data_IF_953148584942
#
_entry.id   IF_953148584942
#
_cell.length_a   1.000
_cell.length_b   1.000
_cell.length_c   1.000
_cell.angle_alpha   90.00
_cell.angle_beta   90.00
_cell.angle_gamma   90.00
#
_symmetry.space_group_name_H-M   'P 1'
#
loop_
_entity.id
_entity.type
_entity.pdbx_description
1 polymer ?
#
# COMPACT_ATOMS: atom_id res chain seq x y z
N UNK A 1 1.46 12.65 -29.77
CA UNK A 1 1.17 13.66 -30.65
C UNK A 1 0.28 13.54 -31.95
N UNK A 2 -1.07 13.26 -32.01
CA UNK A 2 -1.64 12.55 -32.90
C UNK A 2 -1.86 13.55 -34.01
N UNK A 3 -1.99 13.35 -35.49
CA UNK A 3 -2.09 13.57 -36.50
C UNK A 3 -3.12 14.54 -36.48
N UNK A 4 -4.16 13.87 -36.42
CA UNK A 4 -5.93 13.78 -36.57
C UNK A 4 -6.50 13.96 -35.81
N UNK A 5 -7.67 15.32 -35.93
CA UNK A 5 -8.49 15.67 -34.68
C UNK A 5 -9.45 14.56 -33.96
N UNK A 6 -9.79 13.80 -34.86
CA UNK A 6 -11.60 12.73 -34.20
C UNK A 6 -10.59 11.84 -33.34
N UNK A 7 -8.87 11.36 -33.64
CA UNK A 7 -8.28 10.50 -33.17
C UNK A 7 -8.34 11.05 -31.75
N UNK A 8 -8.09 12.57 -31.12
CA UNK A 8 -8.53 12.78 -29.94
C UNK A 8 -9.59 12.66 -28.51
N UNK A 9 -10.66 12.70 -29.92
CA UNK A 9 -12.21 12.11 -29.09
C UNK A 9 -11.81 10.69 -28.68
N UNK A 10 -11.61 9.44 -29.51
CA UNK A 10 -11.33 8.29 -29.57
C UNK A 10 -10.37 8.15 -28.02
N UNK A 11 -9.08 8.40 -28.18
CA UNK A 11 -7.80 8.63 -27.37
C UNK A 11 -8.63 9.24 -26.12
N UNK A 12 -9.67 10.19 -25.96
CA UNK A 12 -9.92 10.36 -24.67
C UNK A 12 -10.84 9.44 -23.86
N UNK A 13 -11.90 9.02 -24.79
CA UNK A 13 -12.32 7.97 -23.97
C UNK A 13 -11.83 6.25 -23.67
N UNK A 14 -10.67 6.17 -24.67
CA UNK A 14 -9.86 5.36 -23.93
C UNK A 14 -9.57 5.18 -23.01
N UNK A 15 -8.58 6.77 -22.55
CA UNK A 15 -7.99 7.31 -21.32
C UNK A 15 -9.09 6.64 -20.46
N UNK A 16 -10.53 7.73 -20.38
CA UNK A 16 -11.12 7.73 -19.30
C UNK A 16 -11.90 5.98 -18.82
N UNK A 17 -12.37 5.30 -19.95
CA UNK A 17 -12.00 3.57 -19.98
C UNK A 17 -11.25 3.35 -18.91
N UNK A 18 -9.69 3.20 -19.20
CA UNK A 18 -8.25 2.55 -18.43
C UNK A 18 -8.52 2.91 -17.42
N UNK A 19 -8.60 4.67 -16.87
CA UNK A 19 -8.70 4.90 -15.99
C UNK A 19 -9.87 4.31 -14.75
N UNK A 20 -11.10 4.50 -15.32
CA UNK A 20 -12.29 3.56 -14.42
C UNK A 20 -12.02 2.29 -13.99
N UNK A 21 -11.14 1.52 -15.49
CA UNK A 21 -10.99 -0.27 -15.20
C UNK A 21 -10.25 -0.48 -14.30
N UNK A 22 -8.96 0.87 -14.18
CA UNK A 22 -8.21 0.79 -13.22
C UNK A 22 -8.29 1.20 -12.00
N UNK A 23 -9.15 1.79 -10.98
CA UNK A 23 -9.72 2.56 -10.39
C UNK A 23 -10.49 0.86 -9.79
N UNK A 24 -11.80 0.46 -10.32
CA UNK A 24 -12.38 -1.00 -10.20
C UNK A 24 -11.33 -1.86 -9.82
N UNK A 25 -10.35 -2.05 -10.29
CA UNK A 25 -9.33 -3.32 -10.33
C UNK A 25 -9.09 -2.96 -8.96
N UNK A 26 -8.70 -1.78 -8.66
CA UNK A 26 -8.04 -1.66 -7.03
C UNK A 26 -8.78 -1.84 -6.24
N UNK A 27 -10.33 -0.99 -6.48
CA UNK A 27 -10.90 -1.04 -5.52
C UNK A 27 -11.60 -2.81 -5.33
N UNK A 28 -11.87 -3.90 -6.47
CA UNK A 28 -11.71 -5.19 -6.52
C UNK A 28 -10.43 -5.93 -4.94
N UNK A 29 -9.34 -5.35 -5.91
CA UNK A 29 -7.97 -5.99 -4.84
C UNK A 29 -8.64 -5.45 -3.04
N UNK A 30 -8.27 -4.30 -3.35
CA UNK A 30 -8.87 -4.25 -1.60
C UNK A 30 -10.03 -4.81 -0.98
N UNK A 31 -11.14 -5.01 -1.64
CA UNK A 31 -12.50 -5.10 -0.96
C UNK A 31 -12.43 -6.88 -0.81
N UNK A 32 -11.05 -7.98 -1.47
CA UNK A 32 -11.11 -8.75 -1.56
C UNK A 32 -9.93 -9.10 -0.51
N UNK A 33 -8.79 -8.26 -0.38
CA UNK A 33 -7.77 -8.45 0.59
C UNK A 33 -8.33 -8.04 2.28
N UNK A 34 -9.06 -7.09 2.11
CA UNK A 34 -9.87 -6.53 3.60
C UNK A 34 -11.39 -7.71 4.01
N UNK A 35 -11.66 -7.78 3.20
CA UNK A 35 -12.76 -9.56 3.64
C UNK A 35 -12.50 -10.48 4.37
N UNK A 36 -11.17 -11.33 4.07
CA UNK A 36 -10.20 -12.13 4.28
C UNK A 36 -9.10 -11.50 5.42
N UNK A 37 -8.85 -10.36 5.55
CA UNK A 37 -8.49 -9.60 7.01
C UNK A 37 -9.24 -9.72 7.87
N UNK A 38 -10.73 -9.44 7.66
CA UNK A 38 -11.72 -9.32 8.30
C UNK A 38 -12.01 -10.86 8.74
N UNK A 39 -12.27 -11.85 8.34
CA UNK A 39 -12.22 -13.22 8.68
C UNK A 39 -11.15 -13.44 9.64
N UNK A 40 -10.13 -13.69 8.92
CA UNK A 40 -9.07 -13.69 9.74
C UNK A 40 -9.19 -12.96 11.14
N UNK A 41 -8.95 -11.80 11.46
CA UNK A 41 -9.27 -11.35 12.65
C UNK A 41 -10.67 -11.50 13.31
N UNK A 42 -11.68 -12.25 13.16
CA UNK A 42 -12.83 -12.42 13.32
C UNK A 42 -12.07 -14.04 14.04
N UNK A 43 -11.69 -14.82 13.35
CA UNK A 43 -10.91 -15.91 13.86
C UNK A 43 -10.18 -15.72 14.70
N UNK A 44 -8.84 -14.37 14.88
CA UNK A 44 -8.23 -14.37 16.18
C UNK A 44 -9.25 -14.22 17.40
N UNK A 45 -9.81 -12.98 17.33
CA UNK A 45 -11.07 -12.63 18.54
C UNK A 45 -11.78 -13.90 19.00
N UNK A 46 -12.27 -15.10 18.26
CA UNK A 46 -12.58 -16.55 18.86
C UNK A 46 -11.53 -17.14 19.48
N UNK A 47 -10.70 -16.93 18.82
CA UNK A 47 -9.07 -17.60 19.78
C UNK A 47 -8.90 -17.31 20.77
N UNK A 48 -8.94 -16.05 21.09
CA UNK A 48 -8.73 -15.37 22.22
C UNK A 48 -9.71 -15.36 23.13
N UNK A 49 -11.31 -15.67 22.88
CA UNK A 49 -12.32 -15.62 23.74
C UNK A 49 -12.67 -17.10 24.07
N UNK A 50 -11.69 -18.05 23.68
CA UNK A 50 -12.16 -19.38 23.54
C UNK A 50 -11.99 -19.70 25.22
N UNK A 51 -12.88 -20.03 25.75
CA UNK A 51 -13.10 -20.58 27.18
C UNK A 51 -12.87 -22.14 27.23
N UNK A 52 -11.34 -22.32 28.03
CA UNK A 52 -10.75 -23.80 27.95
C UNK A 52 -11.54 -24.47 29.36
N UNK A 53 -12.52 -23.81 30.08
CA UNK A 53 -13.08 -24.69 31.18
C UNK A 53 -14.35 -25.89 30.58
N UNK A 54 -14.75 -25.42 28.96
CA UNK A 54 -15.82 -26.08 28.52
C UNK A 54 -14.93 -27.99 27.99
N UNK A 55 -16.32 -29.07 28.38
CA UNK A 55 -15.93 -30.67 28.26
C UNK A 55 -15.55 -30.80 26.64
N UNK A 56 -15.99 -29.29 25.44
CA UNK A 56 -16.03 -30.17 24.18
C UNK A 56 -14.79 -29.34 23.47
N UNK A 57 -14.11 -28.47 25.09
CA UNK A 57 -12.50 -27.77 23.80
C UNK A 57 -12.17 -28.78 22.81
N UNK A 58 -11.48 -30.01 22.64
CA UNK A 58 -10.51 -31.09 21.98
C UNK A 58 -11.64 -30.55 20.45
N UNK A 59 -12.73 -30.74 20.50
CA UNK A 59 -13.70 -30.60 19.34
C UNK A 59 -13.97 -30.00 18.60
N UNK A 60 -13.73 -28.41 19.82
CA UNK A 60 -13.91 -27.08 19.34
C UNK A 60 -12.41 -26.84 18.87
N UNK A 61 -11.24 -26.90 19.75
CA UNK A 61 -9.67 -26.59 18.61
C UNK A 61 -9.80 -27.25 17.36
N UNK A 62 -10.44 -28.62 16.74
CA UNK A 62 -10.25 -29.47 15.87
C UNK A 62 -11.10 -28.81 14.60
N UNK A 63 -11.94 -27.92 15.18
CA UNK A 63 -12.46 -26.86 14.31
C UNK A 63 -12.20 -25.75 13.88
N UNK A 64 -11.63 -24.98 15.07
CA UNK A 64 -10.40 -23.89 14.86
C UNK A 64 -9.76 -24.29 13.70
N UNK A 65 -8.88 -25.42 13.92
CA UNK A 65 -7.51 -25.78 13.13
C UNK A 65 -8.28 -26.21 11.83
N UNK A 66 -9.79 -26.43 10.98
CA UNK A 66 -10.00 -26.60 10.25
C UNK A 66 -10.50 -25.34 9.62
N UNK A 67 -11.05 -24.34 10.20
CA UNK A 67 -11.28 -22.95 9.51
C UNK A 67 -10.32 -22.15 9.37
N UNK A 68 -9.00 -22.36 10.10
CA UNK A 68 -7.54 -21.92 10.08
C UNK A 68 -7.33 -22.67 8.42
N UNK A 69 -7.51 -23.85 8.24
CA UNK A 69 -6.68 -24.60 6.87
C UNK A 69 -7.88 -23.53 6.35
N UNK A 70 -9.21 -23.71 5.74
CA UNK A 70 -10.00 -22.87 5.19
C UNK A 70 -9.45 -21.92 4.77
N UNK A 71 -9.37 -20.96 5.77
CA UNK A 71 -8.53 -19.10 5.56
C UNK A 71 -7.30 -19.30 5.35
N UNK A 72 -6.59 -19.98 5.30
CA UNK A 72 -5.17 -19.98 4.55
C UNK A 72 -5.28 -20.65 3.15
N UNK A 73 -5.83 -21.50 2.83
CA UNK A 73 -6.46 -21.69 1.43
C UNK A 73 -6.92 -20.50 0.67
N UNK A 74 -7.75 -20.09 1.22
CA UNK A 74 -8.57 -18.57 0.88
C UNK A 74 -7.18 -17.37 0.48
N UNK A 75 -6.74 -17.06 1.64
CA UNK A 75 -5.39 -16.65 0.95
C UNK A 75 -4.48 -16.98 0.34
N UNK A 76 -4.27 -18.13 0.00
CA UNK A 76 -3.43 -18.85 -0.93
C UNK A 76 -3.85 -18.19 -2.33
N UNK A 77 -5.30 -19.00 -2.77
CA UNK A 77 -5.92 -18.68 -3.96
C UNK A 77 -5.90 -17.46 -4.21
N UNK A 78 -5.97 -16.76 -3.01
CA UNK A 78 -6.22 -14.65 -3.21
C UNK A 78 -4.78 -14.36 -3.71
N UNK A 79 -3.65 -14.97 -3.20
CA UNK A 79 -2.50 -14.59 -3.64
C UNK A 79 -2.13 -15.37 -5.11
N UNK A 80 -2.69 -16.29 -5.52
CA UNK A 80 -2.13 -17.07 -6.46
C UNK A 80 -3.17 -16.45 -8.02
N UNK A 81 -4.26 -15.42 -7.48
CA UNK A 81 -5.15 -14.85 -8.15
C UNK A 81 -4.53 -13.68 -8.88
N UNK A 82 -4.02 -12.77 -7.45
CA UNK A 82 -3.44 -11.31 -7.35
C UNK A 82 -1.86 -10.77 -7.14
N UNK A 83 -1.12 -11.83 -7.60
CA UNK A 83 0.53 -12.06 -7.25
C UNK A 83 1.08 -11.63 -8.85
N UNK A 84 0.29 -11.68 -9.87
CA UNK A 84 1.05 -10.39 -11.10
C UNK A 84 0.16 -9.53 -11.18
N UNK A 85 -1.21 -8.92 -10.71
CA UNK A 85 -1.27 -7.98 -10.88
C UNK A 85 -1.16 -6.67 -9.91
N UNK A 86 -0.74 -7.26 -8.46
CA UNK A 86 0.08 -6.53 -7.15
C UNK A 86 1.71 -6.31 -7.97
N UNK A 87 2.28 -6.87 -8.90
CA UNK A 87 3.28 -6.44 -9.25
C UNK A 87 3.02 -5.13 -10.55
N UNK A 88 2.24 -5.48 -11.19
CA UNK A 88 1.65 -4.40 -12.06
C UNK A 88 1.28 -2.73 -11.66
N UNK A 89 -0.03 -3.41 -10.54
CA UNK A 89 -0.38 -1.68 -9.89
C UNK A 89 0.86 -1.30 -9.33
N UNK A 90 1.71 -2.33 -8.41
CA UNK A 90 2.91 -0.94 -7.83
C UNK A 90 4.15 -0.83 -8.81
N UNK A 91 4.33 -1.50 -10.50
CA UNK A 91 4.95 -1.47 -11.11
C UNK A 91 4.31 0.35 -12.10
N UNK A 92 3.34 0.74 -11.70
CA UNK A 92 2.34 1.64 -12.69
C UNK A 92 2.57 2.68 -11.54
N UNK A 93 2.34 2.51 -10.18
CA UNK A 93 1.35 3.31 -9.33
C UNK A 93 3.23 4.14 -8.59
N UNK A 94 4.06 3.30 -8.26
CA UNK A 94 5.32 3.92 -7.83
C UNK A 94 5.52 5.06 -8.93
N UNK A 95 6.10 5.13 -9.95
CA UNK A 95 6.47 5.83 -10.88
C UNK A 95 5.17 7.29 -11.15
N UNK A 96 4.10 7.05 -11.05
CA UNK A 96 3.20 7.72 -10.86
C UNK A 96 3.15 8.85 -9.96
N UNK A 97 3.36 8.02 -8.78
CA UNK A 97 3.48 8.97 -7.67
C UNK A 97 4.82 9.78 -7.34
N UNK A 98 5.88 9.09 -7.94
CA UNK A 98 7.11 10.04 -8.12
C UNK A 98 6.86 11.60 -9.02
N UNK A 99 6.31 11.26 -10.39
CA UNK A 99 5.85 12.17 -11.42
C UNK A 99 4.78 13.35 -10.41
N UNK A 100 3.89 12.67 -9.82
CA UNK A 100 3.15 13.92 -8.91
C UNK A 100 3.74 14.38 -7.78
N UNK A 101 4.72 14.18 -7.45
CA UNK A 101 5.46 14.74 -6.08
C UNK A 101 6.39 15.54 -7.00
N UNK A 102 6.96 15.30 -8.05
CA UNK A 102 7.77 16.11 -8.75
C UNK A 102 7.06 17.19 -9.28
N UNK A 103 5.87 17.09 -9.53
CA UNK A 103 4.58 18.47 -10.53
C UNK A 103 4.69 18.81 -9.03
N UNK A 104 4.58 18.73 -8.17
CA UNK A 104 3.92 19.45 -6.40
C UNK A 104 5.49 20.22 -5.95
N UNK A 105 6.55 19.53 -6.17
CA UNK A 105 7.93 20.37 -5.95
C UNK A 105 8.20 21.66 -7.08
N UNK A 106 8.07 20.96 -8.58
CA UNK A 106 8.15 22.29 -9.72
C UNK A 106 7.28 23.04 -10.10
N UNK A 107 6.03 22.82 -9.55
CA UNK A 107 5.11 23.69 -10.46
C UNK A 107 3.97 24.52 -8.86
N UNK A 108 5.09 24.30 -7.69
CA UNK A 108 4.14 25.49 -7.32
C UNK A 108 4.63 26.95 -7.00
N UNK A 109 4.13 27.75 -8.02
CA UNK A 109 3.91 28.99 -8.11
C UNK A 109 3.03 30.00 -7.12
N UNK A 110 2.15 29.38 -7.50
CA UNK A 110 0.96 29.99 -6.89
C UNK A 110 -0.07 28.33 -6.08
N UNK A 111 -0.91 29.28 -4.86
CA UNK A 111 -2.19 28.14 -4.48
C UNK A 111 -3.24 27.47 -5.39
N UNK A 112 -3.47 28.43 -6.76
CA UNK A 112 -4.58 27.86 -7.55
C UNK A 112 -4.02 26.59 -8.53
N UNK A 113 -2.39 26.75 -8.39
CA UNK A 113 -2.16 25.47 -9.00
C UNK A 113 -2.03 24.54 -8.00
N UNK A 114 -1.79 24.74 -6.97
CA UNK A 114 -1.80 23.45 -5.93
C UNK A 114 -3.25 23.07 -6.13
N UNK A 115 -4.37 23.65 -5.74
CA UNK A 115 -5.84 23.24 -5.76
C UNK A 115 -6.10 22.41 -6.75
N UNK A 116 -5.78 22.61 -7.97
CA UNK A 116 -5.73 22.27 -9.45
C UNK A 116 -5.04 20.48 -9.18
N UNK A 117 -3.71 20.49 -8.46
CA UNK A 117 -3.28 19.44 -8.75
C UNK A 117 -3.24 18.50 -7.58
N UNK A 118 -3.94 19.16 -6.20
CA UNK A 118 -4.42 18.55 -5.02
C UNK A 118 -4.85 16.79 -5.15
N UNK A 119 -6.38 16.86 -6.21
CA UNK A 119 -7.18 15.74 -6.30
C UNK A 119 -5.92 14.93 -7.06
N UNK A 120 -5.18 14.91 -7.70
CA UNK A 120 -4.26 13.52 -8.57
C UNK A 120 -3.24 13.07 -7.36
N UNK A 121 -2.70 14.33 -6.37
CA UNK A 121 -1.68 13.63 -5.62
C UNK A 121 -2.55 12.52 -4.71
N UNK A 122 -3.83 13.37 -3.90
CA UNK A 122 -4.29 12.80 -2.97
C UNK A 122 -5.13 11.42 -3.91
N UNK A 123 -5.45 10.85 -4.92
CA UNK A 123 -5.16 9.94 -5.60
C UNK A 123 -4.36 8.91 -5.79
N UNK A 124 -3.47 9.56 -6.32
CA UNK A 124 -1.98 8.84 -6.25
C UNK A 124 -1.45 8.07 -5.38
N UNK A 125 -1.08 8.93 -3.81
CA UNK A 125 -1.22 8.72 -2.54
C UNK A 125 -1.79 7.48 -1.95
N UNK A 126 -3.32 7.80 -2.09
CA UNK A 126 -4.20 6.94 -1.33
C UNK A 126 -4.22 5.67 -2.28
N UNK A 127 -4.04 5.67 -3.65
CA UNK A 127 -3.95 4.45 -4.67
C UNK A 127 -2.91 3.47 -3.74
N UNK A 128 -1.25 4.29 -3.60
CA UNK A 128 -0.71 3.30 -3.21
C UNK A 128 -0.34 3.10 -2.03
N UNK A 129 -1.08 3.78 -0.96
CA UNK A 129 -1.19 3.43 0.46
C UNK A 129 -2.40 2.79 0.71
N UNK A 130 -3.21 2.04 -0.27
CA UNK A 130 -4.40 1.41 -0.15
C UNK A 130 -3.81 -0.52 -0.58
N UNK A 131 -3.01 0.14 -2.20
CA UNK A 131 -2.54 -1.35 -2.59
C UNK A 131 -1.31 -2.13 -1.49
N UNK A 132 -0.69 -1.17 -0.85
CA UNK A 132 0.21 -1.29 0.30
C UNK A 132 -0.25 -1.54 1.63
N UNK A 133 -0.98 -0.98 2.29
CA UNK A 133 -1.33 -1.40 3.85
C UNK A 133 -2.22 -2.43 3.88
N UNK A 134 -3.37 -2.72 2.48
CA UNK A 134 -3.88 -3.70 3.07
C UNK A 134 -3.85 -5.35 3.27
N UNK A 135 -2.99 -5.06 1.96
CA UNK A 135 -1.99 -7.32 2.26
C UNK A 135 -0.85 -6.66 3.44
N UNK A 136 -0.19 -5.86 3.56
CA UNK A 136 0.25 -5.89 5.25
C UNK A 136 -0.52 -5.87 6.27
N UNK A 137 -2.07 -5.35 6.78
CA UNK A 137 -2.59 -5.74 7.71
C UNK A 137 -3.07 -7.11 7.58
N UNK A 138 -3.07 -7.85 6.61
CA UNK A 138 -3.79 -8.69 6.45
C UNK A 138 -2.39 -10.26 6.99
N UNK A 139 -1.29 -9.67 6.28
CA UNK A 139 -0.06 -10.14 6.93
C UNK A 139 0.56 -10.33 8.54
N UNK A 140 0.46 -8.90 9.14
CA UNK A 140 0.21 -8.74 10.91
C UNK A 140 -0.78 -9.72 11.47
N UNK A 141 -1.77 -9.62 10.41
CA UNK A 141 -3.16 -10.47 11.44
C UNK A 141 -2.99 -11.87 11.53
N UNK A 142 -2.59 -12.65 10.26
CA UNK A 142 -2.07 -14.11 10.21
C UNK A 142 -0.60 -14.23 11.11
N UNK A 143 0.10 -13.51 11.26
CA UNK A 143 1.25 -13.85 11.93
C UNK A 143 1.04 -13.67 13.72
N UNK A 144 -0.13 -12.70 13.83
CA UNK A 144 -1.02 -12.87 15.29
C UNK A 144 -1.81 -13.82 15.93
N UNK A 145 -2.22 -14.69 14.73
CA UNK A 145 -3.10 -15.99 15.36
C UNK A 145 -2.11 -16.44 15.76
N UNK A 146 -0.95 -16.72 16.00
CA UNK A 146 -0.23 -17.86 16.21
C UNK A 146 0.20 -17.14 18.02
N UNK A 147 0.05 -15.85 18.46
CA UNK A 147 0.18 -14.64 19.12
C UNK A 147 -1.20 -15.02 19.94
N UNK A 148 -2.42 -14.88 19.71
CA UNK A 148 -3.55 -15.07 20.22
C UNK A 148 -4.10 -16.64 21.19
N UNK A 149 -3.57 -17.85 19.94
CA UNK A 149 -3.44 -18.92 20.57
C UNK A 149 -2.84 -19.25 21.82
N UNK A 150 -1.09 -19.00 21.73
CA UNK A 150 -0.26 -19.13 22.70
C UNK A 150 -0.30 -18.03 24.18
N UNK A 151 -1.32 -16.79 23.85
CA UNK A 151 -2.06 -15.92 24.82
C UNK A 151 -2.52 -16.83 25.99
N UNK A 152 -3.68 -17.12 25.13
CA UNK A 152 -4.78 -17.92 26.23
C UNK A 152 -4.73 -18.87 26.62
N UNK A 153 -4.31 -18.48 28.40
CA UNK A 153 -4.13 -19.39 29.22
C UNK A 153 -5.18 -20.32 29.31
N UNK A 154 -6.26 -20.13 29.00
CA UNK A 154 -7.53 -21.32 29.49
C UNK A 154 -7.04 -22.52 28.53
N UNK A 155 -6.44 -22.24 27.76
CA UNK A 155 -6.41 -23.53 26.66
C UNK A 155 -5.31 -24.62 27.10
N UNK A 156 -3.85 -23.19 28.02
CA UNK A 156 -2.87 -24.48 28.44
C UNK A 156 -2.82 -25.13 29.82
N UNK A 157 -4.26 -24.26 30.26
CA UNK A 157 -4.22 -23.79 31.74
C UNK A 157 -5.75 -24.41 32.21
N UNK A 158 -6.17 -25.50 32.92
CA UNK A 158 -5.53 -26.97 33.37
C UNK A 158 -4.81 -27.88 32.58
N UNK A 159 -3.61 -28.58 32.35
CA UNK A 159 -2.96 -29.23 31.58
C UNK A 159 -3.88 -30.36 31.29
N UNK A 160 -4.18 -30.96 29.89
CA UNK A 160 -5.06 -32.14 29.90
C UNK A 160 -4.40 -32.32 28.62
N UNK A 161 -3.90 -33.32 28.38
CA UNK A 161 -3.09 -33.85 27.53
C UNK A 161 -3.04 -33.91 26.05
N UNK A 162 -4.60 -34.62 25.64
CA UNK A 162 -5.49 -33.95 24.34
C UNK A 162 -5.06 -32.61 23.72
N UNK A 163 -5.53 -31.82 24.51
CA UNK A 163 -6.13 -30.52 24.10
C UNK A 163 -4.59 -30.00 24.03
N UNK A 164 -3.19 -30.02 25.20
CA UNK A 164 -2.35 -29.61 24.83
C UNK A 164 -1.28 -29.60 22.94
N UNK A 165 -1.42 -31.49 22.69
CA UNK A 165 -1.15 -32.06 21.73
C UNK A 165 -2.06 -31.18 20.48
N UNK A 166 -3.18 -31.20 20.86
CA UNK A 166 -3.76 -30.43 19.56
C UNK A 166 -3.47 -29.08 19.45
N UNK A 167 -3.22 -28.08 20.24
CA UNK A 167 -3.24 -26.86 20.60
C UNK A 167 -1.86 -26.57 20.00
N UNK A 168 -0.63 -27.47 20.74
CA UNK A 168 0.81 -27.86 19.79
C UNK A 168 0.88 -28.11 18.32
N UNK A 169 0.56 -29.05 17.89
CA UNK A 169 -0.30 -28.85 16.60
C UNK A 169 -0.38 -28.10 15.76
N UNK A 170 -1.52 -27.48 16.18
CA UNK A 170 -2.02 -26.20 15.43
C UNK A 170 -1.12 -24.99 15.70
N UNK A 171 -0.51 -24.52 16.86
CA UNK A 171 0.91 -24.09 16.92
C UNK A 171 1.28 -24.46 16.02
N UNK A 172 1.93 -25.50 15.08
CA UNK A 172 2.81 -25.91 14.23
C UNK A 172 2.43 -25.59 12.72
N UNK A 173 1.07 -25.68 13.00
CA UNK A 173 0.53 -25.62 11.54
C UNK A 173 0.00 -23.95 11.34
N UNK A 174 0.31 -23.04 12.35
CA UNK A 174 -0.04 -21.40 12.04
C UNK A 174 1.63 -21.30 11.63
N UNK A 175 2.84 -21.74 11.99
CA UNK A 175 3.72 -21.41 11.69
C UNK A 175 4.47 -22.01 9.82
N UNK A 176 3.28 -21.25 9.32
CA UNK A 176 2.99 -21.68 7.60
C UNK A 176 3.92 -20.05 7.26
N UNK A 177 5.65 -19.78 7.17
CA UNK A 177 6.10 -19.24 6.44
C UNK A 177 5.24 -18.93 4.93
N UNK A 178 5.38 -17.58 4.23
CA UNK A 178 5.22 -17.38 3.33
C UNK A 178 3.06 -17.26 3.37
N UNK A 179 2.57 -17.47 4.14
CA UNK A 179 1.23 -16.80 4.37
C UNK A 179 0.98 -15.14 4.34
N UNK A 180 0.11 -15.01 2.93
CA UNK A 180 0.43 -13.59 2.66
C UNK A 180 -0.18 -13.54 1.29
N UNK A 181 -0.44 -11.72 0.57
CA UNK A 181 0.24 -11.70 -0.25
C UNK A 181 1.23 -11.45 -0.69
N UNK A 182 2.06 -11.85 -2.10
CA UNK A 182 3.38 -12.07 -2.44
C UNK A 182 3.47 -10.98 -4.11
N UNK A 183 4.97 -10.20 -3.73
CA UNK A 183 4.82 -9.40 -5.02
C UNK A 183 5.33 -10.39 -6.30
N UNK A 184 5.04 -10.85 -7.51
CA UNK A 184 5.83 -11.84 -8.23
C UNK A 184 6.15 -13.07 -7.56
N UNK A 185 5.62 -13.28 -6.43
CA UNK A 185 5.82 -14.90 -5.34
C UNK A 185 7.09 -14.33 -4.86
N UNK A 186 8.47 -13.57 -4.73
CA UNK A 186 9.30 -13.16 -4.08
C UNK A 186 9.09 -12.59 -3.32
N UNK A 187 8.49 -11.36 -2.84
CA UNK A 187 8.14 -10.52 -1.55
C UNK A 187 7.05 -10.62 -1.17
N UNK A 188 6.85 -10.78 0.08
CA UNK A 188 5.52 -10.53 0.93
C UNK A 188 5.27 -9.44 1.21
N UNK A 189 4.28 -9.17 0.36
CA UNK A 189 3.48 -7.29 0.91
C UNK A 189 3.25 -6.67 2.40
N UNK A 190 4.76 -6.64 3.11
CA UNK A 190 4.85 -6.65 4.21
C UNK A 190 4.82 -4.63 4.59
N UNK A 191 4.89 -4.62 5.78
CA UNK A 191 5.27 -2.71 6.23
C UNK A 191 6.66 -2.86 6.11
N UNK A 192 7.59 -3.69 6.41
CA UNK A 192 8.97 -2.96 6.26
C UNK A 192 9.29 -2.96 4.33
N UNK A 193 8.82 -3.96 3.63
CA UNK A 193 8.54 -3.66 2.43
C UNK A 193 7.98 -2.39 1.90
N UNK A 194 7.41 -2.02 2.68
CA UNK A 194 6.30 -0.49 1.89
C UNK A 194 7.26 0.65 2.53
N UNK A 195 7.93 0.66 3.77
CA UNK A 195 8.74 1.48 3.96
C UNK A 195 9.86 1.66 3.77
N UNK A 196 10.44 0.94 2.66
CA UNK A 196 11.49 0.37 1.99
C UNK A 196 11.14 0.90 0.61
N UNK A 197 9.74 0.48 0.17
CA UNK A 197 9.71 1.08 -1.37
C UNK A 197 9.62 2.71 -1.32
N UNK A 198 8.90 3.43 -0.07
CA UNK A 198 9.00 4.90 0.18
C UNK A 198 10.40 5.66 0.80
N UNK A 199 11.05 5.02 1.06
CA UNK A 199 12.83 4.98 1.12
C UNK A 199 13.38 5.58 -0.44
N UNK A 200 13.37 4.47 -1.23
CA UNK A 200 13.68 4.46 -2.32
C UNK A 200 13.00 5.67 -3.22
N UNK A 201 11.60 5.79 -3.25
CA UNK A 201 10.96 6.99 -3.96
C UNK A 201 10.81 8.30 -3.27
N UNK A 202 11.82 8.00 -2.01
CA UNK A 202 11.92 9.60 -1.58
C UNK A 202 13.75 9.86 -2.08
N UNK A 203 14.41 8.86 -2.18
CA UNK A 203 15.64 8.88 -2.48
C UNK A 203 15.88 9.24 -3.97
N UNK A 204 14.76 8.58 -4.82
CA UNK A 204 15.20 8.61 -6.12
C UNK A 204 14.22 10.20 -6.59
N UNK A 205 13.15 11.05 -5.66
CA UNK A 205 12.83 12.22 -5.84
C UNK A 205 14.20 13.54 -5.31
N UNK A 206 14.42 12.70 -4.05
CA UNK A 206 15.73 14.10 -3.99
C UNK A 206 16.83 13.80 -5.45
N UNK A 207 17.38 12.64 -5.46
CA UNK A 207 18.07 12.53 -6.76
C UNK A 207 17.98 13.70 -7.93
N UNK A 208 16.51 13.23 -8.56
CA UNK A 208 15.42 13.98 -9.40
C UNK A 208 15.67 15.55 -9.08
N UNK A 209 15.30 15.93 -8.27
CA UNK A 209 15.62 17.41 -7.79
C UNK A 209 16.75 18.09 -7.70
N UNK A 210 18.13 17.03 -7.09
CA UNK A 210 19.33 17.95 -7.07
C UNK A 210 19.74 18.06 -8.67
N UNK A 211 19.13 16.99 -9.48
CA UNK A 211 19.52 17.26 -11.28
C UNK A 211 18.81 17.82 -11.71
N UNK A 212 18.27 18.28 -11.63
CA UNK A 212 16.86 19.43 -11.85
C UNK A 212 17.79 20.57 -12.02
N UNK A 213 18.00 21.18 -13.18
CA UNK A 213 18.34 22.45 -12.87
C UNK A 213 17.34 23.52 -12.33
N UNK A 214 17.80 24.31 -11.17
CA UNK A 214 17.42 26.04 -11.12
C UNK A 214 17.20 26.45 -11.90
N UNK A 215 16.02 27.22 -12.43
CA UNK A 215 15.63 28.49 -12.89
C UNK A 215 16.73 28.99 -12.94
N UNK A 216 17.56 30.03 -13.88
CA UNK A 216 18.60 30.73 -13.12
C UNK A 216 17.65 31.75 -12.63
N UNK A 217 18.21 32.72 -11.16
CA UNK A 217 17.73 33.97 -10.89
C UNK A 217 17.82 34.70 -12.13
N UNK A 218 16.45 35.48 -12.24
CA UNK A 218 16.01 36.93 -12.92
C UNK A 218 17.05 37.03 -13.13
N UNK A 219 18.23 37.73 -13.87
CA UNK A 219 19.17 38.73 -13.79
C UNK A 219 18.46 40.08 -13.61
N UNK A 220 18.38 40.71 -12.68
CA UNK A 220 17.54 42.23 -12.29
C UNK A 220 18.83 42.79 -13.16
N UNK A 221 18.16 42.45 -14.45
CA UNK A 221 19.10 44.29 -15.33
C UNK A 221 18.56 45.52 -14.60
N UNK A 222 19.68 45.93 -13.49
CA UNK A 222 20.17 46.74 -12.85
C UNK A 222 19.75 48.22 -13.92
N UNK A 223 18.99 49.16 -14.04
CA UNK A 223 18.83 50.08 -15.02
C UNK A 223 19.65 51.01 -15.22
N UNK A 224 21.10 51.16 -15.57
CA UNK A 224 21.66 51.83 -15.84
C UNK A 224 21.39 52.72 -17.14
N UNK A 225 20.56 53.79 -16.46
CA UNK A 225 20.28 54.88 -17.16
C UNK A 225 19.76 56.52 -16.07
N UNK A 226 20.64 56.23 -14.83
CA UNK A 226 20.11 57.57 -13.98
C UNK A 226 21.53 58.11 -13.44
N UNK A 227 22.45 58.20 -14.25
CA UNK A 227 23.74 58.87 -13.85
C UNK A 227 23.92 59.72 -14.47
N UNK A 228 23.37 59.80 -15.71
CA UNK A 228 23.76 60.96 -16.55
C UNK A 228 23.57 62.35 -16.38
N UNK A 229 22.53 63.04 -15.89
CA UNK A 229 21.88 63.91 -15.78
C UNK A 229 22.18 65.12 -14.68
N UNK A 230 23.12 64.82 -14.15
CA UNK A 230 23.95 65.95 -12.41
C UNK A 230 24.95 66.67 -13.06
N UNK A 231 25.46 67.09 -14.51
CA UNK A 231 26.75 67.19 -14.40
C UNK A 231 26.58 68.12 -15.53
N UNK A 232 25.61 68.72 -15.76
CA UNK A 232 25.70 70.11 -16.63
C UNK A 232 24.58 71.35 -16.24
N UNK A 233 24.82 71.93 -14.90
CA UNK A 233 24.49 73.37 -13.82
C UNK A 233 25.55 73.26 -12.97
N UNK A 234 26.85 73.73 -13.63
CA UNK A 234 27.86 74.45 -13.37
C UNK A 234 28.63 75.54 -14.38
N UNK A 235 27.87 76.41 -14.20
CA UNK A 235 28.81 77.62 -15.39
C UNK A 235 27.60 78.93 -14.90
#
# INVERSE_FOLDING_TARGET
MFYFPELYFMNSFITLYTYIAWNITIFIYIMYTDAVYLEMKHFNENLEELDGTTSDLETTLLIQMEMYGRISDAIRELDRIFRLYAFIMLAIIIPSVILTLMMLNQRIHGFKDLMICLPSIALSAYSFLAITIAPARLHDEVNRSRVCLIRNASIWFPYRKKVFIISQTFSWHMEQYDLGISIWGFAILSRPLILGTFSVMAMVLSVIIELTPRPPPLIEVINCTSVADTASLRS
#
